data_IF_855195771727
#
_entry.id   IF_855195771727
#
_cell.length_a   1.000
_cell.length_b   1.000
_cell.length_c   1.000
_cell.angle_alpha   90.00
_cell.angle_beta   90.00
_cell.angle_gamma   90.00
#
_symmetry.space_group_name_H-M   'P 1'
#
loop_
_entity.id
_entity.type
_entity.pdbx_description
1 polymer ?
#
# COMPACT_ATOMS: atom_id res chain seq x y z
N UNK A 1 5.80 5.36 0.69
CA UNK A 1 6.47 4.37 2.00
C UNK A 1 5.63 5.16 3.57
N UNK A 2 6.05 4.49 4.58
CA UNK A 2 5.29 5.00 5.60
C UNK A 2 4.83 6.47 5.82
N UNK A 3 5.97 7.19 5.71
CA UNK A 3 5.53 8.41 5.68
C UNK A 3 4.71 9.31 4.88
N UNK A 4 4.21 8.87 3.95
CA UNK A 4 3.93 9.37 2.87
C UNK A 4 2.13 8.39 3.40
N UNK A 5 1.96 7.43 4.24
CA UNK A 5 0.83 6.78 4.79
C UNK A 5 0.34 7.56 6.24
N UNK A 6 1.47 8.19 6.82
CA UNK A 6 1.22 8.93 8.06
C UNK A 6 0.17 9.95 7.54
N UNK A 7 0.77 10.92 6.36
CA UNK A 7 0.14 12.43 6.32
C UNK A 7 -1.38 12.25 5.83
N UNK A 8 -1.93 13.09 6.74
CA UNK A 8 -3.55 13.02 6.84
C UNK A 8 -4.07 13.56 5.17
N UNK A 9 -3.38 14.35 4.30
CA UNK A 9 -3.89 14.54 2.77
C UNK A 9 -3.68 12.92 2.11
N UNK A 10 -2.89 11.99 2.80
CA UNK A 10 -3.17 11.07 1.78
C UNK A 10 -4.38 10.20 1.96
N UNK A 11 -5.01 10.11 3.40
CA UNK A 11 -6.04 9.34 3.31
C UNK A 11 -7.30 10.13 3.02
N UNK A 12 -7.79 11.46 3.18
CA UNK A 12 -8.39 12.45 2.18
C UNK A 12 -8.04 11.73 0.94
N UNK A 13 -7.02 11.23 -0.15
CA UNK A 13 -7.05 11.30 -1.49
C UNK A 13 -7.17 9.38 -1.56
N UNK A 14 -7.28 8.70 -0.71
CA UNK A 14 -7.45 7.75 -1.15
C UNK A 14 -8.65 7.16 -0.75
N UNK A 15 -9.74 7.71 0.66
CA UNK A 15 -10.70 7.66 0.54
C UNK A 15 -11.87 8.15 -0.30
N UNK A 16 -11.40 9.27 -1.14
CA UNK A 16 -11.81 9.83 -2.39
C UNK A 16 -11.85 8.78 -3.64
N UNK A 17 -10.08 8.13 -4.16
CA UNK A 17 -9.46 7.18 -4.90
C UNK A 17 -10.58 6.43 -4.88
N UNK A 18 -11.36 5.39 -4.01
CA UNK A 18 -11.69 4.39 -3.42
C UNK A 18 -13.38 4.78 -3.57
N UNK A 19 -14.11 6.26 -3.46
CA UNK A 19 -15.39 6.42 -3.92
C UNK A 19 -15.10 6.28 -4.81
N UNK A 20 -14.71 6.94 -5.89
CA UNK A 20 -14.62 6.79 -7.03
C UNK A 20 -14.24 5.61 -8.26
N UNK A 21 -13.92 4.46 -7.43
CA UNK A 21 -13.60 3.34 -8.15
C UNK A 21 -12.49 3.23 -9.10
N UNK A 22 -11.45 4.30 -8.54
CA UNK A 22 -10.34 4.21 -9.68
C UNK A 22 -9.75 3.22 -10.05
N UNK A 23 -10.33 1.76 -10.79
CA UNK A 23 -9.49 1.02 -11.36
C UNK A 23 -8.09 0.80 -11.73
N UNK A 24 -7.70 2.23 -12.53
CA UNK A 24 -6.44 2.03 -13.01
C UNK A 24 -5.21 2.79 -12.26
N UNK A 25 -5.74 2.84 -11.04
CA UNK A 25 -4.66 3.46 -10.10
C UNK A 25 -4.21 2.03 -9.02
N UNK A 26 -2.86 1.95 -9.09
CA UNK A 26 -1.90 0.80 -8.20
C UNK A 26 -1.10 1.45 -7.89
N UNK A 27 -1.17 1.77 -6.43
CA UNK A 27 0.03 2.05 -5.54
C UNK A 27 0.59 1.00 -4.92
N UNK A 28 1.92 1.28 -4.70
CA UNK A 28 3.11 0.12 -4.21
C UNK A 28 3.16 0.66 -2.81
N UNK A 29 2.57 0.45 -1.87
CA UNK A 29 3.55 0.60 -0.35
C UNK A 29 4.57 -0.40 -0.11
N UNK A 30 5.87 0.60 -0.01
CA UNK A 30 7.41 0.04 0.55
C UNK A 30 6.97 0.08 1.46
N UNK A 31 6.68 -1.01 2.40
CA UNK A 31 6.45 -1.39 3.73
C UNK A 31 7.87 -1.45 4.59
N UNK A 32 8.50 -1.07 4.87
CA UNK A 32 10.08 -1.51 5.44
C UNK A 32 10.07 -1.35 6.86
N UNK A 33 9.40 -0.65 7.63
CA UNK A 33 9.07 -0.06 8.89
C UNK A 33 10.14 0.99 9.61
N UNK A 34 10.25 1.23 8.12
CA UNK A 34 11.41 2.75 8.63
C UNK A 34 11.13 4.11 8.25
N UNK A 35 11.18 5.03 8.92
CA UNK A 35 11.10 6.97 8.45
C UNK A 35 12.70 6.72 9.17
N UNK A 36 12.73 8.41 8.93
CA UNK A 36 13.72 9.15 9.02
C UNK A 36 14.39 9.10 10.34
N UNK A 37 12.74 9.28 11.67
CA UNK A 37 13.30 8.57 12.89
C UNK A 37 13.35 7.63 13.47
N UNK A 38 13.56 6.33 12.48
CA UNK A 38 14.24 5.30 12.45
C UNK A 38 12.53 4.20 12.46
N UNK A 39 12.63 3.28 13.74
CA UNK A 39 11.72 2.40 13.10
C UNK A 39 10.35 3.16 13.74
N UNK A 40 9.07 2.71 12.82
CA UNK A 40 8.31 3.40 12.96
C UNK A 40 6.96 2.32 13.99
N UNK A 41 6.83 1.30 14.46
CA UNK A 41 5.88 0.73 15.43
C UNK A 41 6.00 1.53 16.61
N UNK A 42 6.38 2.52 17.14
CA UNK A 42 6.41 3.34 17.87
C UNK A 42 5.26 4.08 18.06
N UNK A 43 4.89 4.94 16.48
CA UNK A 43 3.87 5.99 16.37
C UNK A 43 3.11 5.33 15.35
N UNK A 44 3.43 4.31 14.37
CA UNK A 44 2.63 3.82 13.22
C UNK A 44 2.48 2.30 13.43
N UNK A 45 1.51 2.38 13.93
CA UNK A 45 1.20 0.77 14.70
C UNK A 45 -0.20 0.30 14.19
N UNK A 46 -0.61 0.61 13.29
CA UNK A 46 -2.02 0.72 12.83
C UNK A 46 -1.83 -0.56 11.53
N UNK A 47 -3.00 -1.63 10.96
CA UNK A 47 -3.30 -2.06 10.47
C UNK A 47 -3.83 -1.43 8.98
N UNK A 48 -2.69 -0.81 8.50
CA UNK A 48 -2.77 -0.08 7.10
C UNK A 48 -3.09 -1.04 6.11
N UNK A 49 -2.78 -2.19 5.66
CA UNK A 49 -4.11 -3.06 5.03
C UNK A 49 -5.40 -2.69 4.89
N UNK A 50 -5.83 -2.95 6.45
CA UNK A 50 -7.43 -3.10 6.80
C UNK A 50 -7.71 -1.54 6.57
N UNK A 51 -6.92 -0.54 6.70
CA UNK A 51 -7.63 1.01 6.70
C UNK A 51 -7.90 1.27 5.53
N UNK A 52 -7.02 0.44 4.41
CA UNK A 52 -6.93 0.56 3.11
C UNK A 52 -8.04 -0.06 2.25
N UNK A 53 -8.77 -1.07 2.84
CA UNK A 53 -9.36 -2.09 2.73
C UNK A 53 -11.24 -1.17 3.24
N UNK A 54 -11.11 -0.60 4.40
CA UNK A 54 -11.78 0.61 4.63
C UNK A 54 -12.61 1.57 4.00
N UNK A 55 -11.38 2.13 2.77
CA UNK A 55 -11.68 2.80 2.05
C UNK A 55 -12.02 2.60 0.78
N UNK A 56 -11.99 1.18 0.45
CA UNK A 56 -12.88 0.62 -0.12
C UNK A 56 -11.81 0.05 -1.53
N UNK A 57 -10.81 -0.03 -1.22
CA UNK A 57 -9.96 -0.70 -2.27
C UNK A 57 -9.52 -1.99 -2.27
N UNK A 58 -8.98 -2.55 -3.43
CA UNK A 58 -8.41 -3.76 -3.44
C UNK A 58 -6.98 -3.66 -2.86
N UNK A 59 -6.69 -4.82 -1.45
CA UNK A 59 -5.30 -4.67 -1.31
C UNK A 59 -4.85 -6.49 -1.49
N UNK A 60 -3.33 -5.96 -2.31
CA UNK A 60 -2.82 -7.06 -2.00
C UNK A 60 -1.42 -7.02 -0.84
N UNK A 61 -1.55 -7.95 -0.09
CA UNK A 61 -0.91 -7.86 1.16
C UNK A 61 0.27 -9.08 1.13
N UNK A 62 1.33 -8.47 1.64
CA UNK A 62 2.69 -9.54 1.67
C UNK A 62 3.33 -10.24 0.90
N UNK A 63 3.43 -8.85 -0.41
CA UNK A 63 3.94 -8.81 -1.52
C UNK A 63 5.62 -8.98 -0.52
N UNK A 64 6.76 -10.06 -1.30
CA UNK A 64 8.48 -9.69 -1.35
C UNK A 64 8.21 -8.99 -2.24
N UNK A 65 9.26 -7.69 -1.65
CA UNK A 65 9.44 -6.71 -2.62
C UNK A 65 10.70 -6.99 -2.80
N UNK A 66 11.24 -7.70 -2.77
CA UNK A 66 12.53 -8.23 -3.47
C UNK A 66 12.51 -9.71 -4.15
N UNK A 67 11.43 -9.90 -4.55
CA UNK A 67 11.34 -11.39 -5.71
C UNK A 67 10.28 -10.72 -6.67
N UNK A 68 10.78 -10.57 -7.77
CA UNK A 68 10.65 -10.08 -8.93
C UNK A 68 9.35 -10.63 -9.87
N UNK A 69 8.99 -12.30 -9.04
CA UNK A 69 8.18 -12.63 -9.66
C UNK A 69 6.92 -12.53 -9.20
N UNK A 70 6.90 -12.35 -7.60
CA UNK A 70 5.85 -11.80 -6.72
C UNK A 70 5.34 -10.89 -6.90
N UNK A 71 6.49 -9.54 -7.28
CA UNK A 71 6.02 -8.57 -7.83
C UNK A 71 5.42 -8.32 -8.91
N UNK A 72 5.75 -9.09 -10.38
CA UNK A 72 4.90 -9.37 -11.20
C UNK A 72 3.85 -9.66 -11.36
N UNK A 73 3.06 -11.54 -10.35
CA UNK A 73 2.11 -11.56 -10.04
C UNK A 73 0.53 -10.89 -9.43
N UNK A 74 1.79 -9.64 -8.77
CA UNK A 74 1.11 -8.90 -7.66
C UNK A 74 0.67 -7.81 -8.69
N UNK A 75 1.03 -7.13 -9.78
CA UNK A 75 1.02 -6.33 -10.74
C UNK A 75 -0.15 -6.68 -11.74
N UNK A 76 -0.43 -8.14 -12.15
CA UNK A 76 -1.33 -9.23 -12.48
C UNK A 76 -2.51 -8.90 -12.36
N UNK A 77 -2.46 -9.02 -11.03
CA UNK A 77 -3.46 -9.64 -9.66
C UNK A 77 -4.35 -7.90 -9.82
N UNK A 78 -3.56 -7.04 -9.55
CA UNK A 78 -3.54 -5.36 -9.03
C UNK A 78 -4.85 -5.19 -11.10
N UNK A 79 -4.07 -5.83 -12.07
CA UNK A 79 -4.39 -5.10 -12.99
C UNK A 79 -5.98 -5.95 -13.78
N UNK A 80 -6.21 -7.26 -13.18
CA UNK A 80 -7.35 -8.11 -13.01
C UNK A 80 -8.57 -7.39 -12.73
N UNK A 81 -8.43 -6.19 -11.78
CA UNK A 81 -9.32 -5.43 -10.76
C UNK A 81 -9.82 -4.10 -11.32
N UNK A 82 -10.33 -4.09 -12.16
CA UNK A 82 -11.29 -2.60 -12.74
C UNK A 82 -12.01 -2.04 -11.92
N UNK A 83 -12.79 -2.64 -11.30
CA UNK A 83 -13.28 -1.30 -10.28
C UNK A 83 -12.93 -0.52 -9.41
N UNK A 84 -12.26 -0.99 -8.31
CA UNK A 84 -11.06 -0.51 -7.59
C UNK A 84 -10.15 -0.13 -7.26
N UNK A 85 -8.97 0.96 -6.51
CA UNK A 85 -7.65 1.18 -6.63
C UNK A 85 -7.33 0.31 -5.77
N UNK A 86 -6.21 -0.20 -6.31
CA UNK A 86 -5.01 -1.18 -5.89
C UNK A 86 -4.14 -1.00 -4.77
N UNK A 87 -3.91 -1.03 -3.90
CA UNK A 87 -2.80 -0.93 -3.10
C UNK A 87 -2.07 -2.69 -2.55
N UNK A 88 -0.77 -2.38 -3.35
CA UNK A 88 0.62 -3.59 -2.78
C UNK A 88 1.29 -3.29 -2.06
N UNK A 89 0.97 -4.18 -1.12
CA UNK A 89 1.96 -3.85 0.43
C UNK A 89 3.26 -4.85 -0.09
N UNK A 90 4.35 -4.03 -0.28
CA UNK A 90 5.63 -4.72 -0.81
C UNK A 90 6.35 -4.72 0.97
N UNK A 91 6.51 -5.92 1.43
CA UNK A 91 7.44 -6.64 2.47
C UNK A 91 9.00 -6.11 1.64
N UNK A 92 9.69 -4.83 2.42
CA UNK A 92 11.42 -4.99 1.63
C UNK A 92 11.43 -4.75 3.28
N UNK A 93 13.40 -4.82 3.02
CA UNK A 93 14.20 -4.51 4.26
C UNK A 93 14.63 -3.36 3.53
N UNK A 94 14.83 -2.17 4.47
CA UNK A 94 16.01 -0.86 4.02
C UNK A 94 17.41 -1.56 4.16
N UNK A 95 18.19 -0.70 3.58
CA UNK A 95 19.41 -1.21 2.95
C UNK A 95 19.86 -2.17 2.69
N UNK A 96 20.68 -2.13 1.43
CA UNK A 96 21.03 -3.12 0.91
C UNK A 96 22.26 -4.07 1.57
#
# INVERSE_FOLDING_TARGET
>A
GDGCLMEGISHEAASLAGTWGLGKLVAFWDNNQISIDGNTAGWFSDNTPARFEAYGWHVIRDVDGHDADKIKAAIEAALENSDKPTLICCRTKIVF
#
